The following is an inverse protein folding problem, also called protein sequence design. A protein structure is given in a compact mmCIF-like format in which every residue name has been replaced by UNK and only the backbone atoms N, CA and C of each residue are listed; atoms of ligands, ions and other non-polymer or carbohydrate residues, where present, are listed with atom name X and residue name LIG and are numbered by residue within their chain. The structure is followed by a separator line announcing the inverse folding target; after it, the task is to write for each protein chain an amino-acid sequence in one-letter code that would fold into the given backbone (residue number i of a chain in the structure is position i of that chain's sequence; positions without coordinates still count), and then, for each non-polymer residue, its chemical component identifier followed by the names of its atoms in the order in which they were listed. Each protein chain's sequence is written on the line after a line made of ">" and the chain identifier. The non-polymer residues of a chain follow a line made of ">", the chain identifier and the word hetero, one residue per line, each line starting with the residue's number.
data_IF_384471274224
#
_entry.id   IF_384471274224
#
_cell.length_a   1.000
_cell.length_b   1.000
_cell.length_c   1.000
_cell.angle_alpha   90.00
_cell.angle_beta   90.00
_cell.angle_gamma   90.00
#
_symmetry.space_group_name_H-M   'P 1'
#
loop_
_entity.id
_entity.type
_entity.pdbx_description
1 polymer ?
#
# COMPACT_ATOMS: atom_id res chain seq x y z
N UNK A 1 -18.98 -2.03 -4.30
CA UNK A 1 -18.17 -1.19 -3.22
C UNK A 1 -17.31 -2.64 -2.76
N UNK A 2 -17.35 -2.65 -1.93
CA UNK A 2 -16.60 -4.01 -1.72
C UNK A 2 -15.22 -5.29 -2.27
N UNK A 3 -16.71 -5.89 -3.39
CA UNK A 3 -15.78 -6.73 -4.40
C UNK A 3 -14.63 -5.52 -4.94
N UNK A 4 -14.80 -4.56 -5.68
CA UNK A 4 -13.87 -4.07 -6.46
C UNK A 4 -12.80 -3.06 -5.78
N UNK A 5 -12.70 -2.90 -4.66
CA UNK A 5 -11.75 -2.27 -3.17
C UNK A 5 -10.95 -3.31 -2.85
N UNK A 6 -11.80 -4.84 -2.64
CA UNK A 6 -10.69 -5.98 -2.52
C UNK A 6 -10.02 -6.48 -3.77
N UNK A 7 -10.45 -6.41 -4.77
CA UNK A 7 -9.75 -6.74 -5.84
C UNK A 7 -8.59 -5.74 -6.60
N UNK A 8 -8.89 -4.27 -6.37
CA UNK A 8 -8.16 -3.35 -6.19
C UNK A 8 -6.59 -3.51 -5.39
N UNK A 9 -7.27 -3.69 -4.03
CA UNK A 9 -6.12 -4.08 -3.19
C UNK A 9 -5.53 -4.78 -3.12
N UNK A 10 -5.60 -6.16 -3.43
CA UNK A 10 -5.56 -7.26 -3.22
C UNK A 10 -4.40 -7.45 -4.37
N UNK A 11 -4.99 -7.21 -5.69
CA UNK A 11 -4.17 -7.36 -7.15
C UNK A 11 -3.05 -6.16 -7.26
N UNK A 12 -3.45 -5.61 -7.28
CA UNK A 12 -2.76 -3.47 -7.15
C UNK A 12 -2.02 -3.41 -6.61
N UNK A 13 -2.42 -3.18 -5.12
CA UNK A 13 -1.76 -1.61 -4.25
C UNK A 13 -0.87 -3.03 -3.58
N UNK A 14 -1.47 -3.71 -3.24
CA UNK A 14 -0.63 -4.65 -2.38
C UNK A 14 0.79 -4.96 -3.12
N UNK A 15 0.30 -5.67 -4.50
CA UNK A 15 1.89 -6.08 -4.72
C UNK A 15 2.95 -4.70 -5.74
N UNK A 16 2.41 -3.42 -5.69
CA UNK A 16 2.85 -2.01 -5.48
C UNK A 16 3.76 -1.76 -4.52
N UNK A 17 3.29 -2.04 -3.46
CA UNK A 17 4.00 -1.63 -1.88
C UNK A 17 4.86 -2.95 -1.94
N UNK A 18 4.85 -3.70 -2.22
CA UNK A 18 5.80 -5.02 -1.61
C UNK A 18 6.95 -4.68 -3.12
N UNK A 19 6.38 -4.67 -4.05
CA UNK A 19 7.60 -3.88 -4.98
C UNK A 19 8.19 -2.74 -4.66
N UNK A 20 7.79 -1.97 -4.31
CA UNK A 20 8.89 -0.65 -3.38
C UNK A 20 9.63 -1.12 -2.57
N UNK A 21 9.28 -2.06 -1.20
CA UNK A 21 9.64 -2.66 -0.77
C UNK A 21 10.85 -3.31 -1.14
N UNK A 22 10.33 -4.01 -1.60
CA UNK A 22 12.09 -5.06 -2.49
C UNK A 22 12.51 -4.37 -3.28
N UNK A 23 12.87 -3.30 -4.12
CA UNK A 23 13.90 -1.88 -4.38
C UNK A 23 14.79 -1.59 -3.33
N UNK A 24 13.81 -1.09 -2.12
CA UNK A 24 14.21 -0.63 -1.15
C UNK A 24 14.90 -1.33 -0.02
N UNK A 25 14.54 -2.99 0.43
CA UNK A 25 15.47 -3.93 0.38
C UNK A 25 17.24 -4.00 -0.32
N UNK A 26 16.95 -4.23 -1.41
CA UNK A 26 18.53 -4.11 -2.33
C UNK A 26 18.72 -2.96 -2.15
N UNK A 27 18.89 -1.68 -2.35
CA UNK A 27 19.36 -0.38 -1.31
C UNK A 27 19.84 -0.78 -0.25
N UNK A 28 18.61 -1.10 1.07
CA UNK A 28 19.17 -1.04 2.57
C UNK A 28 20.68 -2.07 2.48
N UNK A 29 20.33 -3.24 1.33
CA UNK A 29 21.55 -3.71 2.14
C UNK A 29 22.79 -3.74 0.98
N UNK A 30 23.01 -2.92 -0.20
CA UNK A 30 23.73 -2.46 -0.76
C UNK A 30 24.54 -1.22 -0.05
N UNK A 31 23.96 -0.11 0.58
CA UNK A 31 24.43 0.40 1.55
C UNK A 31 24.72 0.22 3.21
N UNK A 32 23.91 -0.92 3.69
CA UNK A 32 24.22 -1.49 4.88
C UNK A 32 25.92 -1.08 5.86
N UNK A 33 26.50 -0.67 5.20
CA UNK A 33 28.32 -0.73 5.43
C UNK A 33 28.76 0.94 5.41
N UNK A 34 27.89 1.69 4.56
CA UNK A 34 27.85 3.04 4.56
C UNK A 34 27.47 3.86 5.65
N UNK A 35 28.28 4.64 6.21
CA UNK A 35 28.56 5.49 7.27
C UNK A 35 27.80 7.09 7.28
N UNK A 36 27.06 6.98 7.40
CA UNK A 36 26.53 8.47 7.80
C UNK A 36 26.23 9.29 9.10
N UNK A 37 26.39 10.44 8.77
CA UNK A 37 25.61 11.34 10.17
C UNK A 37 24.08 10.59 10.57
N UNK A 38 23.69 11.03 11.30
CA UNK A 38 22.21 10.95 12.04
C UNK A 38 21.71 12.18 12.21
N UNK A 39 20.77 13.17 12.23
CA UNK A 39 20.34 14.04 12.21
C UNK A 39 18.83 13.91 13.06
N UNK A 40 18.47 14.75 13.93
CA UNK A 40 17.53 14.73 14.97
C UNK A 40 17.37 16.11 15.12
N UNK A 41 16.20 16.43 14.93
CA UNK A 41 15.64 17.95 14.61
C UNK A 41 16.38 18.85 14.01
N UNK A 42 16.79 18.37 12.73
CA UNK A 42 18.11 18.87 12.02
C UNK A 42 19.41 19.30 12.18
N UNK A 43 19.75 19.24 13.18
CA UNK A 43 20.93 18.63 13.82
C UNK A 43 21.59 17.67 13.62
N UNK A 44 22.96 17.83 13.81
CA UNK A 44 24.18 16.73 13.61
C UNK A 44 23.97 16.08 15.04
N UNK A 45 23.71 14.36 14.35
CA UNK A 45 23.69 14.26 15.79
C UNK A 45 24.66 12.50 15.73
N UNK A 46 24.46 10.87 16.09
CA UNK A 46 25.58 9.97 15.81
C UNK A 46 25.69 9.47 14.22
N UNK A 47 26.57 8.63 14.56
CA UNK A 47 26.90 8.09 13.35
C UNK A 47 25.93 7.04 13.04
N UNK A 48 25.48 6.49 11.68
CA UNK A 48 24.80 5.28 11.33
C UNK A 48 24.84 5.10 10.25
N UNK A 49 24.33 4.01 9.73
CA UNK A 49 24.49 3.64 8.00
C UNK A 49 23.43 4.22 7.59
N UNK A 50 23.91 4.00 6.17
CA UNK A 50 22.79 4.22 4.90
C UNK A 50 21.61 3.35 5.24
N UNK A 51 22.60 2.17 5.09
CA UNK A 51 21.27 0.81 5.40
C UNK A 51 20.09 0.92 6.69
N UNK A 52 20.92 1.52 7.75
CA UNK A 52 20.04 1.61 8.76
C UNK A 52 18.99 2.53 8.76
N UNK A 53 19.49 3.36 8.25
CA UNK A 53 18.19 4.60 7.49
C UNK A 53 16.86 3.84 6.84
N UNK A 54 17.94 3.38 5.51
CA UNK A 54 16.89 2.71 4.78
C UNK A 54 16.20 2.07 5.59
N UNK A 55 16.13 0.93 6.44
CA UNK A 55 15.75 -0.17 7.16
C UNK A 55 14.39 0.63 7.87
N UNK A 56 14.90 1.49 8.14
CA UNK A 56 13.23 2.57 9.08
C UNK A 56 11.92 2.31 8.05
N UNK A 57 12.67 2.91 6.95
CA UNK A 57 11.22 2.99 5.61
C UNK A 57 10.70 1.56 5.40
N UNK A 58 11.49 0.85 5.24
CA UNK A 58 11.54 -1.13 5.01
C UNK A 58 10.54 -1.08 5.68
N UNK A 59 10.65 -1.36 7.22
CA UNK A 59 9.34 -1.72 8.39
C UNK A 59 8.60 -0.78 8.47
N UNK A 60 8.00 0.57 7.93
CA UNK A 60 7.03 1.54 8.17
C UNK A 60 6.04 0.84 6.87
N UNK A 61 6.90 0.36 6.02
CA UNK A 61 5.69 -0.24 4.85
C UNK A 61 5.21 -1.53 4.99
N UNK A 62 6.10 -2.16 5.27
CA UNK A 62 5.44 -3.78 5.76
C UNK A 62 4.83 -3.59 7.01
N UNK A 63 4.94 -2.68 8.18
CA UNK A 63 3.74 -2.46 8.71
C UNK A 63 2.56 -2.39 8.50
N UNK A 64 2.22 -1.39 7.39
CA UNK A 64 1.45 -1.01 6.35
C UNK A 64 0.73 -1.96 5.78
N UNK A 65 1.80 -2.67 4.94
CA UNK A 65 1.54 -3.88 4.38
C UNK A 65 0.71 -4.61 5.24
N UNK A 66 0.82 -5.54 6.08
CA UNK A 66 0.58 -6.38 7.07
C UNK A 66 -0.75 -6.37 7.57
N UNK A 67 -1.09 -4.30 7.90
CA UNK A 67 -2.34 -4.23 8.18
C UNK A 67 -3.31 -4.32 6.91
N UNK A 68 -2.81 -3.97 5.78
CA UNK A 68 -3.55 -4.30 4.79
C UNK A 68 -4.20 -5.35 4.13
N UNK A 69 -3.53 -6.46 4.94
CA UNK A 69 -3.69 -7.96 4.72
C UNK A 69 -4.54 -8.46 5.44
N UNK A 70 -4.12 -7.99 6.83
CA UNK A 70 -5.54 -8.31 7.67
C UNK A 70 -6.94 -7.55 7.52
N UNK A 71 -6.88 -6.51 7.29
CA UNK A 71 -8.41 -5.62 6.92
C UNK A 71 -8.90 -6.18 5.71
N UNK A 72 -8.11 -7.05 4.94
CA UNK A 72 -8.75 -7.35 3.84
C UNK A 72 -10.03 -8.51 3.96
N UNK A 73 -9.81 -9.64 4.54
CA UNK A 73 -10.84 -10.66 4.85
C UNK A 73 -11.92 -9.75 5.64
N UNK A 74 -12.18 -9.22 6.13
CA UNK A 74 -12.95 -8.54 6.71
C UNK A 74 -13.75 -7.44 5.97
N UNK A 75 -13.16 -6.88 4.67
CA UNK A 75 -13.71 -6.41 3.59
C UNK A 75 -14.60 -7.31 2.86
N UNK A 76 -14.53 -8.53 2.45
CA UNK A 76 -14.70 -9.74 2.02
C UNK A 76 -16.18 -10.51 2.76
N UNK A 77 -16.63 -9.25 3.85
CA UNK A 77 -18.01 -10.05 3.82
C UNK A 77 -18.83 -8.89 3.61
N UNK A 78 -20.05 -9.35 2.49
CA UNK A 78 -20.54 -8.75 1.86
C UNK A 78 -22.14 -8.63 2.24
N UNK A 79 -22.60 -7.45 1.93
CA UNK A 79 -24.70 -6.66 2.12
C UNK A 79 -25.49 -7.77 1.51
N UNK A 80 -24.50 -8.69 0.31
CA UNK A 80 -25.47 -9.34 -0.70
C UNK A 80 -26.73 -10.14 0.08
N UNK A 81 -27.81 -10.52 0.19
CA UNK A 81 -28.99 -11.10 0.30
C UNK A 81 -29.68 -10.15 1.72
N UNK A 82 -29.09 -9.11 2.00
CA UNK A 82 -30.15 -8.10 3.02
C UNK A 82 -31.03 -7.48 2.08
N UNK A 83 -31.35 -7.36 1.08
CA UNK A 83 -31.89 -6.65 0.20
C UNK A 83 -32.29 -5.41 0.54
N UNK A 84 -33.89 -4.81 1.11
CA UNK A 84 -34.13 -3.00 0.72
C UNK A 84 -33.15 -2.68 2.50
N UNK A 85 -33.43 -3.20 3.24
CA UNK A 85 -33.29 -2.70 4.78
C UNK A 85 -32.64 -3.50 5.96
N UNK A 86 -31.87 -4.89 4.93
CA UNK A 86 -31.09 -6.14 5.80
C UNK A 86 -31.89 -7.41 6.22
N UNK A 87 -33.51 -7.39 6.20
CA UNK A 87 -34.50 -8.10 6.25
C UNK A 87 -34.48 -9.29 5.51
N UNK A 88 -33.78 -9.43 4.66
CA UNK A 88 -33.70 -10.26 3.07
C UNK A 88 -35.18 -10.58 2.50
N UNK A 89 -36.54 -9.79 2.88
CA UNK A 89 -37.14 -10.06 2.03
C UNK A 89 -37.05 -9.93 0.48
N UNK A 90 -37.92 -10.85 -0.24
CA UNK A 90 -37.69 -11.29 -1.53
C UNK A 90 -36.32 -11.95 -1.72
N UNK A 91 -35.62 -12.47 -0.84
CA UNK A 91 -34.55 -12.97 -1.24
C UNK A 91 -34.87 -15.15 -1.24
N UNK A 92 -34.02 -15.99 -1.89
CA UNK A 92 -34.21 -16.89 -1.28
C UNK A 92 -33.46 -17.35 -0.29
N UNK A 93 -33.62 -18.35 0.69
CA UNK A 93 -32.44 -18.67 1.50
C UNK A 93 -31.53 -19.62 0.87
N UNK A 94 -30.41 -19.26 1.42
CA UNK A 94 -28.81 -19.81 1.02
C UNK A 94 -28.72 -18.80 -0.34
N UNK A 95 -29.31 -17.75 -0.94
CA UNK A 95 -28.98 -17.26 -1.68
C UNK A 95 -27.84 -16.42 -1.54
N UNK A 96 -27.02 -15.68 -1.13
CA UNK A 96 -25.91 -14.64 -0.37
C UNK A 96 -25.01 -16.01 -0.11
N UNK A 97 -25.18 -16.90 0.76
CA UNK A 97 -23.87 -18.09 1.21
C UNK A 97 -23.47 -18.55 -0.93
N UNK A 98 -24.42 -19.13 -1.40
CA UNK A 98 -24.57 -19.44 -3.01
C UNK A 98 -23.28 -18.47 -3.77
N UNK A 99 -23.81 -17.50 -3.81
CA UNK A 99 -23.47 -16.65 -4.21
C UNK A 99 -22.33 -16.17 -3.67
N UNK A 100 -21.75 -15.74 -2.41
CA UNK A 100 -20.40 -15.66 -2.19
C UNK A 100 -19.40 -16.76 -2.60
N UNK A 101 -19.67 -17.61 -2.41
CA UNK A 101 -19.16 -18.93 -2.81
C UNK A 101 -18.94 -18.84 -4.34
N UNK A 102 -19.47 -19.11 -5.25
CA UNK A 102 -19.81 -18.78 -6.31
C UNK A 102 -18.77 -17.33 -6.99
N UNK A 103 -19.13 -15.96 -5.86
CA UNK A 103 -18.26 -14.80 -6.65
C UNK A 103 -16.58 -15.35 -6.36
N UNK A 104 -16.13 -15.91 -4.71
CA UNK A 104 -15.13 -16.47 -5.03
C UNK A 104 -14.29 -17.34 -5.73
N UNK A 105 -15.26 -18.35 -6.22
CA UNK A 105 -14.76 -19.10 -7.29
C UNK A 105 -14.49 -18.19 -8.44
N UNK A 106 -15.30 -17.37 -9.10
CA UNK A 106 -14.91 -16.53 -9.96
C UNK A 106 -14.06 -15.45 -10.09
N UNK A 107 -13.67 -14.93 -8.90
CA UNK A 107 -12.34 -14.01 -8.52
C UNK A 107 -11.20 -14.68 -8.61
N UNK A 108 -11.19 -15.99 -8.41
CA UNK A 108 -9.79 -16.66 -8.25
C UNK A 108 -9.70 -17.42 -9.69
N UNK A 109 -10.39 -17.44 -10.78
CA UNK A 109 -10.52 -18.12 -11.90
C UNK A 109 -9.71 -16.18 -12.76
N UNK A 110 -10.44 -15.38 -12.19
CA UNK A 110 -9.89 -14.25 -12.90
C UNK A 110 -8.47 -13.44 -12.96
N UNK A 111 -8.57 -13.49 -11.78
CA UNK A 111 -6.96 -13.43 -11.19
C UNK A 111 -5.97 -14.42 -11.75
N UNK A 112 -6.26 -15.60 -11.85
CA UNK A 112 -5.47 -16.44 -12.70
C UNK A 112 -5.38 -16.27 -14.36
N UNK A 113 -6.50 -15.48 -14.78
CA UNK A 113 -6.42 -15.33 -16.04
C UNK A 113 -5.73 -13.90 -16.46
N UNK A 114 -5.77 -13.14 -15.53
CA UNK A 114 -5.06 -12.03 -15.34
C UNK A 114 -3.46 -11.67 -15.32
N UNK A 115 -3.31 -12.65 -14.42
CA UNK A 115 -1.62 -12.87 -13.69
C UNK A 115 -1.37 -14.12 -13.96
N UNK A 116 -0.86 -14.89 -14.91
CA UNK A 116 -0.06 -15.57 -15.76
C UNK A 116 1.46 -16.20 -14.04
N UNK A 117 1.10 -16.95 -13.78
CA UNK A 117 2.58 -17.94 -13.11
C UNK A 117 2.75 -16.83 -11.82
N UNK A 118 1.57 -16.46 -11.31
CA UNK A 118 1.36 -15.33 -10.24
C UNK A 118 0.75 -16.14 -8.84
N UNK A 119 0.72 -15.78 -7.67
CA UNK A 119 0.45 -16.28 -6.76
C UNK A 119 -0.48 -15.16 -6.34
N UNK A 120 -1.44 -14.91 -5.31
CA UNK A 120 -2.49 -13.67 -4.89
C UNK A 120 -1.66 -13.68 -3.66
N UNK A 121 -1.17 -12.26 -3.52
CA UNK A 121 -0.48 -11.62 -2.24
C UNK A 121 -1.57 -12.52 -1.16
N UNK A 122 -3.00 -12.59 -1.39
CA UNK A 122 -3.94 -12.98 -0.06
C UNK A 122 -5.09 -13.18 -0.92
N UNK A 123 -5.61 -14.47 -0.64
CA UNK A 123 -6.38 -15.04 -1.34
C UNK A 123 -7.96 -14.33 -0.82
N UNK A 124 -9.22 -13.99 -1.90
CA UNK A 124 -10.39 -13.18 -1.36
C UNK A 124 -11.40 -14.46 -1.77
N UNK A 125 -11.51 -14.86 -0.59
CA UNK A 125 -12.95 -15.43 0.37
C UNK A 125 -13.94 -14.59 0.92
N UNK A 126 -15.13 -14.49 -0.43
CA UNK A 126 -16.27 -13.59 -0.02
C UNK A 126 -17.05 -14.39 1.29
N UNK A 127 -18.02 -13.89 2.17
CA UNK A 127 -18.86 -14.51 3.14
C UNK A 127 -19.71 -13.87 2.98
N UNK A 128 -20.83 -14.10 3.41
CA UNK A 128 -22.39 -12.98 3.86
C UNK A 128 -21.93 -12.41 4.94
N UNK A 129 -22.59 -11.25 5.22
CA UNK A 129 -21.92 -10.37 6.41
C UNK A 129 -23.07 -11.06 7.51
N UNK A 130 -22.89 -10.94 9.18
CA UNK A 130 -23.18 -11.42 10.15
C UNK A 130 -24.73 -11.16 10.06
N UNK A 131 -24.32 -9.58 9.97
CA UNK A 131 -25.34 -8.37 10.49
C UNK A 131 -25.16 -7.65 9.29
N UNK A 132 -26.53 -8.33 8.45
CA UNK A 132 -27.28 -7.29 6.98
C UNK A 132 -27.61 -5.77 7.32
N UNK A 133 -27.89 -5.49 8.46
CA UNK A 133 -28.50 -4.29 8.79
C UNK A 133 -26.98 -3.26 9.62
N UNK A 134 -26.17 -3.81 10.31
CA UNK A 134 -24.94 -3.14 9.93
C UNK A 134 -24.48 -3.10 8.50
N UNK A 135 -24.17 -3.72 7.49
CA UNK A 135 -23.93 -3.89 6.21
C UNK A 135 -24.03 -2.87 5.73
N UNK A 136 -25.67 -2.51 5.71
CA UNK A 136 -26.20 -1.75 5.22
C UNK A 136 -26.43 -0.09 5.36
N UNK A 137 -26.74 -0.20 7.04
CA UNK A 137 -26.39 1.65 7.49
C UNK A 137 -25.23 1.80 7.47
N UNK A 138 -24.12 0.89 7.15
CA UNK A 138 -22.45 1.34 7.54
C UNK A 138 -21.38 0.65 6.52
N UNK A 139 -20.38 1.39 6.92
CA UNK A 139 -19.17 0.92 5.91
C UNK A 139 -17.95 1.12 6.82
N UNK A 140 -18.43 0.29 7.77
CA UNK A 140 -17.01 0.51 9.08
C UNK A 140 -15.87 -0.23 8.28
N UNK A 141 -15.80 -1.54 7.77
CA UNK A 141 -14.67 -1.86 7.39
C UNK A 141 -14.19 -0.68 6.38
N UNK A 142 -14.94 -0.67 5.30
CA UNK A 142 -13.93 -0.52 4.60
C UNK A 142 -13.34 1.14 4.80
N UNK A 143 -13.99 1.73 6.28
CA UNK A 143 -13.21 3.26 6.96
C UNK A 143 -12.14 2.51 7.75
N UNK A 144 -11.64 0.79 8.28
CA UNK A 144 -10.71 0.66 8.95
C UNK A 144 -9.70 0.42 7.69
N UNK A 145 -10.01 -0.08 6.56
CA UNK A 145 -8.98 0.28 4.99
C UNK A 145 -8.54 1.09 5.45
N UNK A 146 -9.65 2.56 4.53
CA UNK A 146 -9.14 3.45 4.83
C UNK A 146 -7.97 4.32 5.53
N UNK A 147 -8.16 3.70 6.98
CA UNK A 147 -7.35 3.99 7.99
C UNK A 147 -5.83 3.21 7.34
N UNK A 148 -5.79 2.57 7.44
CA UNK A 148 -4.65 1.72 6.70
C UNK A 148 -4.06 2.29 5.77
N UNK A 149 -4.76 3.26 4.89
CA UNK A 149 -4.26 3.79 3.84
C UNK A 149 -3.61 5.16 4.07
N UNK A 150 -4.34 5.49 5.24
CA UNK A 150 -3.91 7.05 5.66
C UNK A 150 -2.70 6.83 6.26
N UNK A 151 -2.28 5.64 6.82
CA UNK A 151 -1.71 5.34 8.07
C UNK A 151 0.08 5.19 6.56
N UNK A 152 -0.40 4.24 5.68
CA UNK A 152 0.07 4.06 4.58
C UNK A 152 0.90 5.30 3.82
N UNK A 153 0.18 6.57 3.46
CA UNK A 153 0.24 7.53 3.23
C UNK A 153 1.60 8.54 3.90
N UNK A 154 1.33 8.43 5.05
CA UNK A 154 2.15 9.21 6.23
C UNK A 154 3.33 8.58 6.24
N UNK A 155 3.98 7.34 6.13
CA UNK A 155 5.04 6.71 5.80
C UNK A 155 5.87 6.91 4.23
N UNK A 156 5.30 7.11 3.19
CA UNK A 156 5.62 7.63 2.56
C UNK A 156 5.82 8.79 2.44
N UNK A 157 5.05 9.37 2.99
CA UNK A 157 5.67 10.97 2.87
C UNK A 157 6.57 11.46 3.25
N UNK A 158 7.04 10.62 4.34
CA UNK A 158 8.31 10.61 5.26
C UNK A 158 9.87 10.18 4.02
N UNK A 159 9.16 8.90 3.72
CA UNK A 159 9.81 8.72 2.76
C UNK A 159 10.30 9.50 1.46
N UNK A 160 9.41 10.26 0.91
CA UNK A 160 9.78 11.26 -0.48
C UNK A 160 10.31 12.30 0.53
N UNK A 161 9.74 12.94 1.73
CA UNK A 161 10.14 14.35 2.24
C UNK A 161 12.02 13.82 2.52
N UNK A 162 12.16 12.73 2.83
CA UNK A 162 13.57 12.54 3.65
C UNK A 162 14.84 12.58 1.92
N UNK A 163 14.11 11.71 0.78
CA UNK A 163 14.84 11.79 -0.28
C UNK A 163 14.94 12.76 -1.00
N UNK A 164 13.98 14.01 -1.20
CA UNK A 164 14.10 15.37 -1.14
C UNK A 164 15.54 16.11 -0.27
N UNK A 165 14.49 15.97 0.89
CA UNK A 165 16.04 16.27 1.84
C UNK A 165 17.49 16.07 1.68
N UNK A 166 17.68 14.90 1.71
CA UNK A 166 19.25 14.31 1.37
C UNK A 166 19.82 14.44 0.00
N UNK A 167 18.66 14.54 -1.07
CA UNK A 167 19.60 15.03 -2.11
C UNK A 167 19.08 16.50 -2.97
N UNK A 168 19.15 17.57 -1.37
CA UNK A 168 19.22 18.72 -1.98
C UNK A 168 20.51 19.14 -2.11
N UNK A 169 20.97 20.28 -3.54
CA UNK A 169 21.97 20.19 -3.45
C UNK A 169 21.85 20.92 -5.22
N UNK A 170 22.84 20.61 -5.92
CA UNK A 170 24.07 19.74 -5.98
C UNK A 170 25.23 20.85 -5.08
N UNK A 171 25.19 22.40 -4.79
CA UNK A 171 26.46 22.72 -4.08
C UNK A 171 25.98 23.24 -3.17
N UNK A 172 24.87 23.70 -2.51
CA UNK A 172 24.27 24.53 -1.78
C UNK A 172 23.27 23.62 -0.74
N UNK A 173 23.21 22.39 -0.41
CA UNK A 173 22.07 21.43 0.22
C UNK A 173 23.25 20.24 1.07
N UNK A 174 22.48 18.99 1.40
CA UNK A 174 22.86 18.04 2.17
C UNK A 174 24.05 17.31 1.13
N UNK A 175 23.00 16.83 -0.44
CA UNK A 175 24.40 16.36 -1.45
C UNK A 175 24.50 14.91 -0.63
N UNK A 176 23.32 14.24 0.20
CA UNK A 176 24.16 13.13 0.64
C UNK A 176 23.45 12.02 -0.24
N UNK A 177 22.01 12.16 -1.01
CA UNK A 177 21.77 11.03 -2.29
C UNK A 177 21.70 11.54 -3.78
N UNK A 178 22.19 10.78 -4.51
CA UNK A 178 21.78 11.39 -6.00
C UNK A 178 20.80 10.54 -6.57
N UNK A 179 19.59 10.98 -6.83
CA UNK A 179 18.60 10.51 -7.59
C UNK A 179 18.58 10.27 -8.90
N UNK A 180 18.17 9.50 -9.61
CA UNK A 180 18.25 9.64 -11.12
C UNK A 180 17.66 10.53 -11.82
N UNK A 181 18.11 11.25 -13.13
CA UNK A 181 17.91 12.34 -13.65
C UNK A 181 17.29 12.16 -15.02
N UNK A 182 15.59 12.19 -14.33
CA UNK A 182 14.59 11.40 -15.78
C UNK A 182 14.38 12.44 -16.78
N UNK A 183 14.32 13.26 -16.02
CA UNK A 183 13.67 14.89 -17.55
C UNK A 183 14.20 16.55 -16.58
N UNK A 184 14.67 17.24 -17.84
CA UNK A 184 15.17 19.00 -17.77
C UNK A 184 14.04 19.03 -16.71
N UNK A 185 14.83 19.62 -15.61
CA UNK A 185 13.78 20.54 -14.08
C UNK A 185 13.58 21.30 -14.17
N UNK A 186 13.98 22.43 -15.44
CA UNK A 186 13.75 23.63 -15.54
C UNK A 186 13.44 24.39 -16.76
N UNK A 187 12.68 25.08 -17.16
CA UNK A 187 12.40 25.68 -18.10
C UNK A 187 13.65 26.86 -18.57
N UNK A 188 13.95 27.55 -17.43
CA UNK A 188 14.65 28.33 -17.11
C UNK A 188 15.94 28.19 -17.14
N UNK A 189 15.99 27.14 -16.06
CA UNK A 189 17.40 27.24 -15.47
C UNK A 189 18.36 26.04 -16.24
N UNK A 190 18.87 25.75 -17.34
CA UNK A 190 19.50 24.95 -18.01
C UNK A 190 20.34 24.02 -17.13
N UNK A 191 20.14 22.77 -17.22
CA UNK A 191 20.86 21.81 -16.64
C UNK A 191 20.21 21.36 -14.93
N UNK A 192 19.33 22.12 -14.76
CA UNK A 192 18.54 22.13 -13.49
C UNK A 192 17.91 20.86 -13.17
N UNK A 193 18.20 19.84 -12.81
CA UNK A 193 17.58 18.82 -12.25
C UNK A 193 16.79 19.14 -10.66
N UNK A 194 15.41 18.25 -11.05
CA UNK A 194 14.45 18.19 -9.86
C UNK A 194 14.13 16.78 -9.57
N UNK A 195 13.85 16.68 -7.93
CA UNK A 195 13.10 15.46 -7.56
C UNK A 195 12.36 15.07 -8.19
N UNK A 196 11.73 14.49 -9.46
CA UNK A 196 10.19 14.05 -9.64
C UNK A 196 10.69 12.90 -9.57
N UNK A 197 9.89 12.01 -8.37
CA UNK A 197 10.10 10.39 -8.89
C UNK A 197 8.97 9.93 -10.40
N UNK A 198 9.22 9.71 -11.31
CA UNK A 198 8.15 9.11 -12.51
C UNK A 198 7.67 7.91 -11.70
#
# INVERSE_FOLDING_TARGET
>A
MNLSIAMETAWKVLPSLNHLINVLKSKMHEFMDVIKIGRTHMQDAVPMSVGQELSGYVSQLQQAVDSIKSQLPLICYLAVGGTAVGTGLNCFKGFDEELCMGLTQLADRLYRTMYKESTPVIDLVFKPAENKFAALAGHDALLQLSGCFNTTATALMRLSNDFCLLSSGPNCGLSEFVLPANEPGSSIMPSKLNTFPL
#
